data_IF_641980650481
#
_entry.id   IF_641980650481
#
_cell.length_a   1.000
_cell.length_b   1.000
_cell.length_c   1.000
_cell.angle_alpha   90.00
_cell.angle_beta   90.00
_cell.angle_gamma   90.00
#
_symmetry.space_group_name_H-M   'P 1'
#
loop_
_entity.id
_entity.type
_entity.pdbx_description
1 polymer ?
#
# COMPACT_ATOMS: atom_id res chain seq x y z
N UNK A 1 -4.12 19.49 5.86
CA UNK A 1 -4.71 18.33 6.20
C UNK A 1 -3.19 17.64 6.61
N UNK A 2 -3.30 17.13 8.04
CA UNK A 2 -1.87 16.95 8.64
C UNK A 2 -1.65 14.94 8.34
N UNK A 3 -0.24 15.16 7.63
CA UNK A 3 0.01 14.23 6.90
C UNK A 3 0.18 12.98 7.68
N UNK A 4 -0.79 11.81 8.02
CA UNK A 4 -0.79 10.58 8.52
C UNK A 4 0.90 9.95 7.77
N UNK A 5 1.61 10.07 7.86
CA UNK A 5 2.89 9.87 7.00
C UNK A 5 4.29 8.90 7.84
N UNK A 6 4.03 7.82 8.19
CA UNK A 6 4.95 7.09 8.88
C UNK A 6 5.96 6.70 8.40
N UNK A 7 7.11 6.95 8.94
CA UNK A 7 8.37 5.53 7.68
C UNK A 7 8.72 4.41 8.70
N UNK A 8 8.29 3.25 7.77
CA UNK A 8 8.61 2.09 7.89
C UNK A 8 10.08 1.88 7.18
N UNK A 9 10.88 1.32 7.75
CA UNK A 9 12.42 1.05 7.25
C UNK A 9 12.57 -0.85 7.30
N UNK A 10 12.22 -1.52 6.36
CA UNK A 10 12.84 -2.89 6.63
C UNK A 10 14.04 -3.31 5.69
N UNK A 11 15.12 -4.22 6.62
CA UNK A 11 16.07 -4.51 5.89
C UNK A 11 16.01 -5.95 5.38
N UNK A 12 16.09 -5.81 3.80
CA UNK A 12 16.33 -6.48 3.11
C UNK A 12 17.49 -7.14 2.44
N UNK A 13 17.60 -8.48 1.86
CA UNK A 13 18.56 -9.24 1.31
C UNK A 13 19.16 -8.23 0.24
N UNK A 14 20.49 -7.50 -0.37
CA UNK A 14 20.62 -7.12 -1.80
C UNK A 14 19.60 -7.61 -2.79
N UNK A 15 20.12 -8.65 -3.29
CA UNK A 15 19.81 -9.67 -4.29
C UNK A 15 18.10 -9.45 -4.21
N UNK A 16 17.65 -9.68 -3.29
CA UNK A 16 16.45 -9.81 -3.39
C UNK A 16 15.14 -8.07 -3.44
N UNK A 17 16.32 -7.57 -2.74
CA UNK A 17 16.14 -5.85 -3.26
C UNK A 17 15.90 -5.53 -4.63
N UNK A 18 17.20 -6.12 -5.47
CA UNK A 18 17.21 -5.65 -6.75
C UNK A 18 16.33 -6.39 -7.76
N UNK A 19 15.66 -7.77 -7.11
CA UNK A 19 15.22 -8.24 -8.22
C UNK A 19 13.27 -7.76 -8.21
N UNK A 20 13.11 -7.49 -6.59
CA UNK A 20 11.74 -6.58 -6.54
C UNK A 20 11.84 -5.43 -7.31
N UNK A 21 13.02 -4.52 -7.06
CA UNK A 21 13.24 -3.15 -7.65
C UNK A 21 12.99 -3.68 -9.84
N UNK A 22 13.81 -4.26 -9.97
CA UNK A 22 13.27 -4.79 -11.15
C UNK A 22 12.07 -5.24 -12.02
N UNK A 23 11.02 -6.18 -10.99
CA UNK A 23 9.81 -6.38 -11.01
C UNK A 23 8.82 -5.27 -11.58
N UNK A 24 9.21 -4.88 -9.86
CA UNK A 24 8.29 -3.05 -10.23
C UNK A 24 8.77 -2.32 -11.26
N UNK A 25 9.45 -2.20 -11.92
CA UNK A 25 10.06 -1.26 -13.00
C UNK A 25 9.35 -2.14 -14.02
N UNK A 26 9.27 -3.29 -14.55
CA UNK A 26 8.55 -4.04 -15.27
C UNK A 26 7.52 -3.28 -15.67
N UNK A 27 6.86 -3.05 -14.60
CA UNK A 27 5.68 -2.81 -14.03
C UNK A 27 4.93 -1.30 -14.19
N UNK A 28 6.51 -0.43 -14.54
CA UNK A 28 5.63 1.23 -14.22
C UNK A 28 5.40 1.29 -12.30
N UNK A 29 5.46 0.71 -11.32
CA UNK A 29 5.35 0.76 -10.54
C UNK A 29 6.34 1.24 -9.58
N UNK A 30 6.55 1.72 -8.39
CA UNK A 30 7.20 2.30 -7.55
C UNK A 30 7.41 0.86 -6.29
N UNK A 31 8.32 0.61 -5.50
CA UNK A 31 8.45 -0.58 -4.94
C UNK A 31 7.42 -0.22 -3.37
N UNK A 32 7.44 1.38 -3.01
CA UNK A 32 6.81 1.84 -1.67
C UNK A 32 5.22 1.96 -2.66
N UNK A 33 4.90 2.24 -3.95
CA UNK A 33 3.42 1.96 -4.02
C UNK A 33 3.21 0.35 -3.71
N UNK A 34 3.92 -0.71 -4.65
CA UNK A 34 3.88 -2.13 -3.91
C UNK A 34 3.59 -2.48 -2.66
N UNK A 35 4.54 -2.30 -1.74
CA UNK A 35 4.63 -2.50 -0.15
C UNK A 35 3.25 -1.80 0.27
N UNK A 36 2.48 -0.82 -0.43
CA UNK A 36 1.51 -0.01 0.74
C UNK A 36 0.45 -1.02 -0.05
N UNK A 37 0.45 -1.38 -0.65
CA UNK A 37 -0.84 -1.99 -1.73
C UNK A 37 -0.81 -3.27 -0.33
N UNK A 38 0.41 -4.23 -0.49
CA UNK A 38 0.43 -5.60 0.23
C UNK A 38 -0.04 -5.02 1.86
N UNK A 39 0.51 -4.00 2.08
CA UNK A 39 0.14 -3.98 3.23
C UNK A 39 -1.62 -3.55 4.09
N UNK A 40 -2.32 -3.01 3.17
CA UNK A 40 -3.63 -2.94 2.78
C UNK A 40 -4.02 -4.54 2.44
N UNK A 41 -3.83 -5.35 2.05
CA UNK A 41 -4.06 -6.54 1.54
C UNK A 41 -4.38 -7.41 2.99
N UNK A 42 -2.92 -6.97 3.24
CA UNK A 42 -2.47 -8.17 4.26
C UNK A 42 -3.45 -7.83 5.48
N UNK A 43 -3.68 -6.38 5.98
CA UNK A 43 -4.43 -5.82 6.98
C UNK A 43 -5.96 -6.19 6.65
N UNK A 44 -6.06 -6.38 5.09
CA UNK A 44 -8.16 -7.05 5.03
C UNK A 44 -8.42 -7.94 5.60
N UNK A 45 -7.23 -9.01 4.87
CA UNK A 45 -7.47 -10.35 4.89
C UNK A 45 -7.30 -10.65 6.42
N UNK A 46 -6.46 -10.12 7.56
CA UNK A 46 -6.69 -10.49 8.71
C UNK A 46 -7.67 -9.65 9.33
N UNK A 47 -8.66 -9.34 9.01
CA UNK A 47 -9.81 -8.44 9.25
C UNK A 47 -9.46 -7.53 10.01
N UNK A 48 -8.31 -6.98 9.86
CA UNK A 48 -7.39 -5.47 10.84
C UNK A 48 -8.38 -4.07 10.08
N UNK A 49 -9.38 -3.85 10.92
CA UNK A 49 -10.05 -2.84 10.85
C UNK A 49 -8.82 -1.32 11.22
N UNK A 50 -8.48 -0.33 10.38
CA UNK A 50 -7.69 0.80 10.26
C UNK A 50 -8.11 2.33 9.66
N UNK A 51 -8.25 3.28 11.23
CA UNK A 51 -8.78 4.25 10.71
C UNK A 51 -9.08 4.92 9.43
N UNK A 52 -7.90 5.11 8.90
CA UNK A 52 -7.67 5.64 7.49
C UNK A 52 -7.95 4.77 6.26
N UNK A 53 -8.87 3.79 6.65
CA UNK A 53 -9.17 2.85 5.05
C UNK A 53 -10.31 3.69 4.02
N UNK A 54 -9.58 4.04 3.33
CA UNK A 54 -10.59 4.64 2.03
C UNK A 54 -11.43 4.16 1.79
N UNK A 55 -12.49 4.57 2.14
CA UNK A 55 -13.86 4.07 1.36
C UNK A 55 -14.06 3.94 0.40
N UNK A 56 -13.96 2.69 -0.23
CA UNK A 56 -13.99 2.46 -1.65
C UNK A 56 -14.50 3.53 -2.42
N UNK A 57 -14.29 4.70 -2.93
CA UNK A 57 -14.97 5.32 -3.88
C UNK A 57 -16.26 5.23 -4.47
N UNK A 58 -17.29 4.70 -3.64
CA UNK A 58 -18.58 4.32 -4.67
C UNK A 58 -20.14 4.45 -3.91
N UNK A 59 -20.13 5.46 -3.20
CA UNK A 59 -21.12 5.14 -1.45
C UNK A 59 -21.72 6.65 -1.24
N UNK A 60 -22.07 7.58 -2.78
CA UNK A 60 -21.60 8.43 -2.84
C UNK A 60 -22.55 9.47 -3.83
N UNK A 61 -23.91 8.18 -4.05
CA UNK A 61 -24.96 8.67 -4.93
C UNK A 61 -25.92 9.00 -4.20
N UNK A 62 -26.41 9.75 -2.48
CA UNK A 62 -27.37 10.09 -2.18
C UNK A 62 -28.34 10.77 -2.90
N UNK A 63 -29.11 10.56 -3.54
CA UNK A 63 -29.71 11.76 -4.31
C UNK A 63 -30.43 12.48 -3.09
N UNK A 64 -30.95 13.47 -2.86
CA UNK A 64 -32.13 14.46 -2.38
C UNK A 64 -32.69 15.34 -3.32
#
# INVERSE_FOLDING_TARGET
MESKTARLTILIDPVKKKAFETLCAAQDLTPSQVVRQLIREYLAQHGVEYATKPRPAGSGRQKK
#
